data_IF_892910814572
#
_entry.id   IF_892910814572
#
_cell.length_a   1.000
_cell.length_b   1.000
_cell.length_c   1.000
_cell.angle_alpha   90.00
_cell.angle_beta   90.00
_cell.angle_gamma   90.00
#
_symmetry.space_group_name_H-M   'P 1'
#
loop_
_entity.id
_entity.type
_entity.pdbx_description
1 polymer ?
#
# COMPACT_ATOMS: atom_id res chain seq x y z
N UNK A 1 -39.33 -64.91 -19.12
CA UNK A 1 -40.03 -63.73 -18.68
C UNK A 1 -39.39 -62.30 -18.95
N UNK A 2 -38.99 -61.82 -20.14
CA UNK A 2 -37.75 -60.18 -19.80
C UNK A 2 -39.12 -59.45 -20.05
N UNK A 3 -39.31 -58.26 -19.53
CA UNK A 3 -40.31 -57.36 -19.80
C UNK A 3 -39.53 -56.08 -19.48
N UNK A 4 -39.51 -55.34 -20.16
CA UNK A 4 -39.33 -53.86 -20.20
C UNK A 4 -38.17 -53.13 -19.73
N UNK A 5 -37.35 -52.80 -19.67
CA UNK A 5 -36.15 -52.09 -19.47
C UNK A 5 -36.07 -50.92 -20.16
N UNK A 6 -37.03 -50.40 -21.60
CA UNK A 6 -36.73 -49.84 -22.56
C UNK A 6 -37.22 -48.00 -21.80
N UNK A 7 -37.66 -47.85 -21.14
CA UNK A 7 -38.01 -46.52 -20.40
C UNK A 7 -37.86 -45.41 -19.56
N UNK A 8 -37.12 -46.09 -18.61
CA UNK A 8 -35.50 -45.35 -17.88
C UNK A 8 -34.71 -45.14 -18.45
N UNK A 9 -33.98 -45.27 -19.62
CA UNK A 9 -32.63 -44.87 -20.03
C UNK A 9 -33.01 -43.52 -20.49
N UNK A 10 -33.89 -43.34 -21.75
CA UNK A 10 -34.49 -41.88 -21.66
C UNK A 10 -34.65 -40.70 -20.48
N UNK A 11 -35.54 -41.22 -19.79
CA UNK A 11 -35.83 -40.32 -18.14
C UNK A 11 -34.10 -39.81 -17.56
N UNK A 12 -33.49 -40.89 -17.67
CA UNK A 12 -31.87 -40.72 -17.23
C UNK A 12 -30.77 -39.95 -17.66
N UNK A 13 -30.89 -40.08 -19.39
CA UNK A 13 -30.05 -39.30 -20.37
C UNK A 13 -30.85 -38.08 -20.29
N UNK A 14 -31.94 -37.44 -20.29
CA UNK A 14 -32.73 -36.38 -19.96
C UNK A 14 -32.15 -35.37 -18.94
N UNK A 15 -32.22 -36.09 -17.80
CA UNK A 15 -32.05 -35.74 -16.32
C UNK A 15 -30.29 -35.65 -16.71
N UNK A 16 -29.42 -36.47 -16.81
CA UNK A 16 -27.84 -36.20 -17.93
C UNK A 16 -27.64 -34.95 -17.91
N UNK A 17 -28.63 -34.64 -19.05
CA UNK A 17 -28.51 -33.44 -20.16
C UNK A 17 -28.84 -32.41 -19.87
N UNK A 18 -30.21 -32.02 -18.87
CA UNK A 18 -30.70 -30.90 -17.90
C UNK A 18 -29.29 -31.00 -16.88
N UNK A 19 -28.33 -31.45 -15.86
CA UNK A 19 -27.63 -31.66 -15.33
C UNK A 19 -26.47 -31.08 -16.04
N UNK A 20 -25.84 -31.14 -17.45
CA UNK A 20 -24.82 -30.97 -18.21
C UNK A 20 -25.00 -29.45 -18.12
N UNK A 21 -26.30 -28.85 -18.74
CA UNK A 21 -26.72 -27.45 -19.11
C UNK A 21 -26.63 -26.71 -17.86
N UNK A 22 -26.79 -27.17 -16.67
CA UNK A 22 -26.71 -26.25 -15.56
C UNK A 22 -25.58 -26.11 -14.93
N UNK A 23 -24.70 -27.15 -15.18
CA UNK A 23 -23.47 -27.02 -14.39
C UNK A 23 -22.43 -25.88 -15.72
N UNK A 24 -22.93 -26.40 -17.34
CA UNK A 24 -22.45 -25.06 -17.56
C UNK A 24 -22.80 -23.61 -17.56
N UNK A 25 -24.16 -23.59 -16.96
CA UNK A 25 -24.65 -22.10 -16.61
C UNK A 25 -24.17 -21.67 -15.47
N UNK A 26 -24.01 -22.89 -14.09
CA UNK A 26 -23.32 -22.11 -12.88
C UNK A 26 -21.24 -22.09 -13.29
N UNK A 27 -21.10 -22.54 -14.44
CA UNK A 27 -20.03 -21.84 -14.66
C UNK A 27 -19.56 -20.79 -14.81
N UNK A 28 -20.66 -20.48 -16.17
CA UNK A 28 -20.72 -19.11 -17.14
C UNK A 28 -20.81 -18.13 -15.98
N UNK A 29 -22.03 -18.34 -14.87
CA UNK A 29 -22.11 -17.50 -13.86
C UNK A 29 -21.43 -17.19 -12.77
N UNK A 30 -20.72 -18.03 -12.69
CA UNK A 30 -19.66 -18.04 -11.86
C UNK A 30 -18.60 -17.42 -12.12
N UNK A 31 -17.86 -17.31 -13.27
CA UNK A 31 -17.05 -16.68 -14.28
C UNK A 31 -17.20 -15.25 -14.32
N UNK A 32 -18.50 -14.97 -15.16
CA UNK A 32 -18.79 -13.73 -14.67
C UNK A 32 -18.85 -12.94 -13.61
N UNK A 33 -18.94 -13.37 -12.66
CA UNK A 33 -19.14 -13.10 -10.90
C UNK A 33 -17.71 -12.72 -10.82
N UNK A 34 -17.15 -13.60 -10.86
CA UNK A 34 -15.70 -13.39 -10.91
C UNK A 34 -14.98 -11.85 -11.15
N UNK A 35 -15.16 -11.83 -12.68
CA UNK A 35 -14.58 -11.14 -13.34
C UNK A 35 -15.65 -9.81 -13.48
N UNK A 36 -16.37 -9.40 -13.11
CA UNK A 36 -17.23 -8.52 -11.95
C UNK A 36 -16.58 -7.83 -10.84
N UNK A 37 -16.75 -8.89 -10.16
CA UNK A 37 -15.73 -8.79 -8.77
C UNK A 37 -14.87 -7.90 -8.94
N UNK A 38 -13.82 -8.51 -9.79
CA UNK A 38 -12.33 -8.01 -10.16
C UNK A 38 -12.58 -6.43 -10.81
N UNK A 39 -13.11 -6.38 -11.59
CA UNK A 39 -13.70 -5.34 -12.18
C UNK A 39 -14.23 -4.06 -11.09
N UNK A 40 -15.12 -4.37 -10.09
CA UNK A 40 -15.30 -3.68 -9.10
C UNK A 40 -14.58 -3.40 -8.11
N UNK A 41 -13.67 -4.21 -7.82
CA UNK A 41 -12.57 -3.85 -6.58
C UNK A 41 -11.13 -2.92 -7.35
N UNK A 42 -10.80 -3.12 -8.63
CA UNK A 42 -10.15 -2.06 -8.88
C UNK A 42 -10.52 -0.97 -9.09
N UNK A 43 -11.66 -0.68 -9.53
CA UNK A 43 -12.64 0.38 -10.24
C UNK A 43 -12.38 1.13 -8.71
N UNK A 44 -12.85 0.53 -7.13
CA UNK A 44 -12.56 1.27 -6.14
C UNK A 44 -11.36 1.35 -5.40
N UNK A 45 -10.32 0.85 -6.06
CA UNK A 45 -9.24 0.74 -5.24
C UNK A 45 -8.28 2.34 -6.48
N UNK A 46 -8.93 2.35 -7.34
CA UNK A 46 -8.76 3.66 -8.34
C UNK A 46 -9.16 4.63 -8.12
N UNK A 47 -10.75 4.96 -7.47
CA UNK A 47 -11.48 5.78 -6.77
C UNK A 47 -10.47 6.42 -5.29
N UNK A 48 -10.44 5.22 -4.69
CA UNK A 48 -9.85 5.62 -3.18
C UNK A 48 -8.48 6.57 -3.31
N UNK A 49 -7.48 5.93 -4.39
CA UNK A 49 -6.33 6.53 -4.92
C UNK A 49 -6.64 8.82 -5.37
N UNK A 50 -7.71 8.23 -6.15
CA UNK A 50 -7.60 9.45 -6.83
C UNK A 50 -8.54 10.84 -5.52
N UNK A 51 -9.21 9.99 -4.90
CA UNK A 51 -9.71 10.71 -3.74
C UNK A 51 -8.83 11.26 -2.99
N UNK A 52 -7.61 10.20 -2.38
CA UNK A 52 -6.82 10.32 -1.46
C UNK A 52 -5.58 11.65 -1.98
N UNK A 53 -5.59 11.81 -3.59
CA UNK A 53 -4.32 12.38 -4.41
C UNK A 53 -5.35 14.13 -4.17
N UNK A 54 -6.75 13.95 -4.28
CA UNK A 54 -7.09 15.35 -4.39
C UNK A 54 -7.09 15.74 -2.66
N UNK A 55 -7.27 14.61 -1.70
CA UNK A 55 -7.16 15.63 -0.53
C UNK A 55 -5.20 16.00 0.18
N UNK A 56 -4.96 15.10 -0.63
CA UNK A 56 -3.61 16.02 -0.54
C UNK A 56 -3.22 17.29 -1.23
N UNK A 57 -3.59 17.33 -2.53
CA UNK A 57 -3.58 18.45 -3.22
C UNK A 57 -4.45 19.65 -2.38
N UNK A 58 -5.26 19.06 -1.87
CA UNK A 58 -6.19 20.44 -0.90
C UNK A 58 -5.09 20.95 -0.09
N UNK A 59 -4.81 19.63 1.05
CA UNK A 59 -3.99 19.87 2.49
C UNK A 59 -2.33 20.50 1.56
N UNK A 60 -2.08 20.32 0.69
CA UNK A 60 -0.52 21.01 0.24
C UNK A 60 -0.93 22.74 0.08
N UNK A 61 -2.11 22.79 -0.96
CA UNK A 61 -2.77 24.16 -1.20
C UNK A 61 -2.56 25.02 0.58
N UNK A 62 -3.47 24.29 1.04
CA UNK A 62 -4.00 24.72 2.39
C UNK A 62 -2.66 24.61 3.11
N UNK A 63 -1.59 24.38 3.29
CA UNK A 63 -0.41 24.74 3.94
C UNK A 63 0.06 23.44 5.16
N UNK A 64 -0.81 22.74 5.21
CA UNK A 64 -1.03 21.72 6.25
C UNK A 64 -0.49 20.75 6.10
N UNK A 65 0.39 20.44 4.90
CA UNK A 65 1.79 19.50 4.98
C UNK A 65 2.79 20.45 5.34
N UNK A 66 3.35 19.79 5.99
CA UNK A 66 4.61 20.37 6.97
C UNK A 66 5.90 19.12 6.73
N UNK A 67 7.00 20.07 6.17
CA UNK A 67 7.64 18.54 6.25
C UNK A 67 8.13 18.22 7.80
N UNK A 68 8.95 16.77 8.16
CA UNK A 68 9.15 16.48 9.30
C UNK A 68 10.53 17.45 9.78
N UNK A 69 9.78 18.47 11.01
CA UNK A 69 10.45 19.40 11.07
C UNK A 69 12.11 18.50 12.22
N UNK A 70 12.99 19.20 12.08
CA UNK A 70 14.10 18.15 12.72
C UNK A 70 14.42 18.26 13.95
N UNK A 71 14.78 17.68 15.19
CA UNK A 71 14.91 18.26 16.07
C UNK A 71 16.10 19.23 16.87
N UNK A 72 15.88 20.28 16.45
CA UNK A 72 16.85 21.45 16.66
C UNK A 72 17.41 20.88 17.85
N UNK A 73 16.61 21.03 19.29
CA UNK A 73 17.63 20.63 20.04
C UNK A 73 18.62 19.07 19.95
N UNK A 74 18.33 18.07 19.25
CA UNK A 74 19.36 17.05 19.04
C UNK A 74 20.62 17.80 18.18
N UNK A 75 20.23 18.50 17.34
CA UNK A 75 21.56 19.23 16.49
C UNK A 75 22.12 20.04 16.87
N UNK A 76 21.38 20.64 17.85
CA UNK A 76 22.39 21.68 18.49
C UNK A 76 23.74 20.73 19.63
N UNK A 77 22.82 19.87 19.99
CA UNK A 77 23.98 19.16 21.16
C UNK A 77 24.72 18.72 20.01
N UNK A 78 24.56 17.97 19.07
CA UNK A 78 25.63 17.75 18.04
C UNK A 78 26.67 18.40 17.36
N UNK A 79 25.92 19.56 17.19
CA UNK A 79 26.66 20.65 16.62
C UNK A 79 27.79 20.96 17.99
N UNK A 80 27.57 21.52 18.99
CA UNK A 80 28.46 21.66 20.03
C UNK A 80 29.38 20.74 20.76
N UNK A 81 29.02 19.06 20.20
CA UNK A 81 30.10 18.20 20.55
C UNK A 81 31.68 17.96 19.36
N UNK A 82 30.47 18.31 18.02
CA UNK A 82 31.61 18.48 17.30
C UNK A 82 32.50 19.58 17.37
N UNK A 83 31.62 21.05 17.35
CA UNK A 83 32.79 21.82 17.70
C UNK A 83 34.15 22.10 19.01
N UNK A 84 33.73 21.41 20.19
CA UNK A 84 34.09 20.37 21.28
C UNK A 84 35.38 19.61 20.67
N UNK A 85 35.64 19.14 19.53
CA UNK A 85 36.44 18.25 19.13
C UNK A 85 36.56 16.92 19.05
N UNK A 86 34.83 16.21 19.18
CA UNK A 86 34.77 15.07 19.48
C UNK A 86 34.54 14.36 18.46
N UNK A 87 34.79 12.96 18.48
CA UNK A 87 34.97 12.30 17.61
C UNK A 87 33.38 11.90 17.02
N UNK A 88 32.88 11.33 15.71
CA UNK A 88 31.76 10.84 15.56
C UNK A 88 30.95 10.16 16.16
N UNK A 89 32.66 8.57 16.45
CA UNK A 89 32.09 7.90 17.21
C UNK A 89 31.42 7.86 19.01
N UNK A 90 32.56 9.18 19.46
CA UNK A 90 31.84 9.75 20.55
C UNK A 90 30.71 10.15 20.65
N UNK A 91 30.55 11.10 19.96
CA UNK A 91 29.26 12.02 19.64
C UNK A 91 27.63 11.25 19.58
N UNK A 92 27.83 9.66 18.68
CA UNK A 92 27.26 8.57 18.19
C UNK A 92 26.92 8.05 20.22
N UNK A 93 27.70 7.63 20.79
CA UNK A 93 27.49 6.92 22.17
C UNK A 93 27.10 7.52 22.66
N UNK A 94 27.61 9.28 23.07
CA UNK A 94 27.02 9.85 23.85
C UNK A 94 25.61 10.40 23.42
N UNK A 95 24.73 10.39 22.57
CA UNK A 95 23.65 11.14 21.82
C UNK A 95 23.04 9.89 21.71
N UNK A 96 23.04 8.90 21.31
CA UNK A 96 22.30 7.61 21.01
C UNK A 96 21.59 7.76 19.60
N UNK A 97 22.92 8.91 19.03
CA UNK A 97 22.55 8.89 17.34
C UNK A 97 23.12 8.11 16.19
N UNK A 98 22.48 7.81 15.15
CA UNK A 98 23.11 6.97 14.14
C UNK A 98 24.43 8.38 12.82
N UNK A 99 25.50 7.89 12.63
CA UNK A 99 25.81 8.83 11.55
C UNK A 99 25.30 9.60 10.87
N UNK A 100 24.26 8.87 10.04
CA UNK A 100 23.15 9.59 9.24
C UNK A 100 22.54 11.15 9.82
N UNK A 101 22.17 10.91 11.18
CA UNK A 101 21.64 12.38 12.28
C UNK A 101 22.62 13.28 11.87
N UNK A 102 23.97 12.86 12.17
CA UNK A 102 24.97 13.77 12.53
C UNK A 102 25.66 14.38 11.56
N UNK A 103 25.36 13.55 10.08
CA UNK A 103 25.45 14.33 8.67
C UNK A 103 24.74 15.27 8.27
N UNK A 104 23.20 14.21 9.00
CA UNK A 104 22.07 15.92 8.48
C UNK A 104 21.86 17.14 9.23
N UNK A 105 22.64 17.12 10.56
CA UNK A 105 22.63 17.71 11.55
C UNK A 105 23.82 19.17 10.79
N UNK A 106 25.52 18.64 10.44
CA UNK A 106 26.25 19.30 9.95
C UNK A 106 25.78 19.92 8.59
N UNK A 107 25.30 19.22 7.59
CA UNK A 107 24.43 19.58 6.38
C UNK A 107 23.56 20.54 6.73
N UNK A 108 23.05 20.67 7.62
CA UNK A 108 22.02 21.68 8.01
C UNK A 108 21.97 23.17 8.45
N UNK A 109 23.19 23.15 8.82
CA UNK A 109 24.37 23.90 9.61
C UNK A 109 24.92 24.52 8.13
N UNK A 110 25.58 24.25 7.33
CA UNK A 110 26.00 24.36 6.40
C UNK A 110 24.78 25.23 5.69
N UNK A 111 23.96 24.47 5.33
CA UNK A 111 22.52 25.41 4.71
C UNK A 111 22.36 26.47 5.23
N UNK A 112 21.94 26.49 6.36
CA UNK A 112 21.72 27.65 7.10
C UNK A 112 22.66 28.91 6.99
N UNK A 113 23.80 28.83 7.26
CA UNK A 113 25.13 29.49 7.44
C UNK A 113 24.97 30.37 5.90
N UNK A 114 24.80 29.21 4.61
CA UNK A 114 24.69 30.05 3.11
C UNK A 114 23.28 30.58 3.24
N UNK A 115 22.49 30.56 4.01
CA UNK A 115 21.07 31.58 3.77
C UNK A 115 21.08 33.06 4.62
N UNK A 116 21.91 33.15 5.34
CA UNK A 116 22.26 34.36 5.87
C UNK A 116 23.76 35.15 5.60
#
# INVERSE_FOLDING_TARGET
MTLSLSGYGYVFWFFLSVSEFDNRLFSAINDMLLDMLAAVARRDYEQRRERQKQGIEKARKDGKYKERKPNQARHDAIIRLIESGSSWTQVQKVLGCSRGTISSAIKRKSRQFSSE
#
